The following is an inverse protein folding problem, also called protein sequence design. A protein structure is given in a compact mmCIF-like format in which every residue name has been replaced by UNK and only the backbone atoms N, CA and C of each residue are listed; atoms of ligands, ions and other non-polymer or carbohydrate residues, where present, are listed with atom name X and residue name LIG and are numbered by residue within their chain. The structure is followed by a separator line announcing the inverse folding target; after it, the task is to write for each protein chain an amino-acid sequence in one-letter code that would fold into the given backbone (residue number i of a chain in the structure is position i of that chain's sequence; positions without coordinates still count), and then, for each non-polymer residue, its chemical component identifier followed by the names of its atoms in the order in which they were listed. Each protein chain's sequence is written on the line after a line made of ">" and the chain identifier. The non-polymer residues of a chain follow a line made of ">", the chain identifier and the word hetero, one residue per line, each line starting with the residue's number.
data_IF_395661602602
#
_entry.id   IF_395661602602
#
_cell.length_a   1.000
_cell.length_b   1.000
_cell.length_c   1.000
_cell.angle_alpha   90.00
_cell.angle_beta   90.00
_cell.angle_gamma   90.00
#
_symmetry.space_group_name_H-M   'P 1'
#
loop_
_entity.id
_entity.type
_entity.pdbx_description
1 polymer ?
#
# COMPACT_ATOMS: atom_id res chain seq x y z
N UNK A 1 -11.53 -31.95 -17.57
CA UNK A 1 -12.59 -31.10 -17.25
C UNK A 1 -12.75 -30.68 -15.42
N UNK A 2 -12.22 -31.72 -14.81
CA UNK A 2 -12.26 -30.78 -13.41
C UNK A 2 -11.61 -30.09 -13.11
N UNK A 3 -10.24 -30.03 -13.72
CA UNK A 3 -9.37 -29.21 -13.12
C UNK A 3 -9.66 -27.53 -13.67
N UNK A 4 -10.36 -27.09 -15.00
CA UNK A 4 -10.58 -26.25 -15.21
C UNK A 4 -11.47 -25.67 -13.88
N UNK A 5 -12.36 -26.59 -13.61
CA UNK A 5 -13.42 -26.02 -12.31
C UNK A 5 -12.84 -25.87 -11.36
N UNK A 6 -11.69 -26.49 -10.75
CA UNK A 6 -11.04 -26.62 -9.75
C UNK A 6 -10.31 -24.85 -9.62
N UNK A 7 -9.42 -24.55 -10.84
CA UNK A 7 -9.42 -23.16 -11.14
C UNK A 7 -9.83 -22.31 -11.15
N UNK A 8 -11.34 -22.16 -12.03
CA UNK A 8 -12.62 -21.14 -11.58
C UNK A 8 -13.06 -21.03 -10.00
N UNK A 9 -13.06 -21.65 -9.62
CA UNK A 9 -13.57 -21.78 -7.98
C UNK A 9 -12.09 -21.17 -6.98
N UNK A 10 -11.09 -21.21 -7.56
CA UNK A 10 -9.67 -20.73 -6.75
C UNK A 10 -9.94 -19.36 -7.54
N UNK A 11 -10.36 -18.79 -8.24
CA UNK A 11 -9.90 -17.74 -8.90
C UNK A 11 -11.48 -16.67 -7.98
N UNK A 12 -12.66 -17.07 -8.36
CA UNK A 12 -13.79 -16.76 -7.70
C UNK A 12 -13.73 -16.42 -6.16
N UNK A 13 -12.95 -17.72 -5.22
CA UNK A 13 -12.43 -17.46 -4.05
C UNK A 13 -11.53 -16.36 -3.65
N UNK A 14 -10.27 -16.02 -4.50
CA UNK A 14 -9.38 -14.94 -4.30
C UNK A 14 -9.92 -13.77 -4.79
N UNK A 15 -10.76 -13.41 -6.19
CA UNK A 15 -11.56 -12.96 -6.65
C UNK A 15 -12.35 -11.76 -5.77
N UNK A 16 -13.21 -12.91 -4.63
CA UNK A 16 -14.17 -12.46 -3.52
C UNK A 16 -13.41 -11.85 -2.30
N UNK A 17 -12.37 -12.70 -2.16
CA UNK A 17 -11.66 -12.26 -1.05
C UNK A 17 -10.94 -11.28 -1.18
N UNK A 18 -10.27 -10.46 -2.66
CA UNK A 18 -9.70 -9.13 -2.54
C UNK A 18 -10.97 -8.12 -3.04
N UNK A 19 -12.62 -8.68 -3.12
CA UNK A 19 -13.35 -7.20 -3.18
C UNK A 19 -13.57 -7.10 -1.87
N UNK A 20 -13.87 -8.20 -0.82
CA UNK A 20 -14.24 -7.58 0.68
C UNK A 20 -13.22 -7.16 1.20
N UNK A 21 -11.68 -7.63 0.84
CA UNK A 21 -10.72 -6.72 1.53
C UNK A 21 -10.35 -5.51 0.94
N UNK A 22 -10.94 -4.93 -0.16
CA UNK A 22 -11.15 -3.30 -1.05
C UNK A 22 -12.54 -3.05 0.27
N UNK A 23 -13.40 -3.20 -0.13
CA UNK A 23 -14.67 -2.86 0.55
C UNK A 23 -14.43 -2.12 1.50
N UNK A 24 -14.87 -0.48 1.23
CA UNK A 24 -14.74 0.36 2.57
C UNK A 24 -13.21 1.09 2.92
N UNK A 25 -12.35 0.67 1.84
CA UNK A 25 -10.88 1.23 2.01
C UNK A 25 -10.94 2.79 1.09
N UNK A 26 -10.71 3.52 1.71
CA UNK A 26 -11.15 5.23 2.14
C UNK A 26 -12.25 5.52 2.91
N UNK A 27 -13.24 4.97 3.26
CA UNK A 27 -14.54 5.29 4.20
C UNK A 27 -13.86 6.07 5.38
N UNK A 28 -12.85 5.76 5.92
CA UNK A 28 -12.13 6.74 6.73
C UNK A 28 -11.19 7.45 6.43
N UNK A 29 -10.23 8.35 7.53
CA UNK A 29 -9.49 9.02 7.05
C UNK A 29 -7.83 7.69 7.82
N UNK A 30 -6.87 8.22 7.39
CA UNK A 30 -5.75 7.67 8.31
C UNK A 30 -5.78 8.10 9.82
N UNK A 31 -6.35 6.96 10.58
CA UNK A 31 -6.99 7.23 11.55
C UNK A 31 -5.57 6.73 12.91
N UNK A 32 -5.00 5.51 12.73
CA UNK A 32 -3.84 5.08 13.63
C UNK A 32 -2.97 5.66 13.79
N UNK A 33 -1.66 5.77 14.68
CA UNK A 33 -0.36 6.66 14.50
C UNK A 33 0.19 6.63 13.68
N UNK A 34 0.51 5.36 13.70
CA UNK A 34 1.68 4.66 12.47
C UNK A 34 1.06 5.17 10.75
N UNK A 35 -0.33 4.59 10.32
CA UNK A 35 -1.09 4.93 8.72
C UNK A 35 -0.42 6.24 8.23
N UNK A 36 -0.76 7.67 9.26
CA UNK A 36 -0.13 8.49 8.48
C UNK A 36 1.58 8.64 8.30
N UNK A 37 1.45 7.88 8.99
CA UNK A 37 3.52 8.54 9.15
C UNK A 37 4.02 7.89 8.24
N UNK A 38 3.36 6.45 7.87
CA UNK A 38 4.12 5.89 6.47
C UNK A 38 3.32 5.95 5.46
N UNK A 39 2.33 6.58 5.24
CA UNK A 39 1.61 7.71 4.20
C UNK A 39 2.42 8.42 3.74
N UNK A 40 2.79 9.55 4.88
CA UNK A 40 3.14 11.15 4.45
C UNK A 40 4.65 10.62 4.24
N UNK A 41 5.72 9.38 4.29
CA UNK A 41 6.94 9.25 4.29
C UNK A 41 6.79 8.85 2.71
N UNK A 42 6.08 8.27 2.13
CA UNK A 42 6.20 7.29 0.91
C UNK A 42 5.42 8.49 0.16
N UNK A 43 4.81 9.38 0.31
CA UNK A 43 4.69 10.43 -0.23
C UNK A 43 5.57 11.38 -0.54
N UNK A 44 6.59 11.74 0.61
CA UNK A 44 7.81 12.23 0.46
C UNK A 44 8.74 12.07 -0.99
N UNK A 45 8.73 10.76 -0.36
CA UNK A 45 9.82 9.39 -1.12
C UNK A 45 9.10 10.09 -2.55
N UNK A 46 8.22 9.87 -3.20
CA UNK A 46 8.02 10.06 -4.36
C UNK A 46 7.85 11.70 -4.62
N UNK A 47 7.15 12.25 -3.71
CA UNK A 47 7.88 13.80 -3.82
C UNK A 47 8.73 14.82 -4.57
N UNK A 48 9.78 13.79 -3.80
CA UNK A 48 11.22 14.34 -3.70
C UNK A 48 12.06 13.38 -4.27
N UNK A 49 11.47 12.25 -4.91
CA UNK A 49 12.77 11.39 -5.70
C UNK A 49 13.70 10.82 -4.85
N UNK A 50 14.08 10.84 -3.82
CA UNK A 50 15.02 10.40 -2.29
C UNK A 50 14.13 9.69 -2.02
N UNK A 51 14.71 8.23 -2.50
CA UNK A 51 14.07 6.76 -2.27
C UNK A 51 15.47 5.87 -1.21
N UNK A 52 15.94 6.63 -0.73
CA UNK A 52 17.22 5.63 -0.05
C UNK A 52 16.87 6.64 1.42
N UNK A 53 15.93 7.65 1.84
CA UNK A 53 16.44 7.69 3.02
C UNK A 53 14.79 8.31 3.38
N UNK A 54 13.97 7.74 4.20
CA UNK A 54 12.39 8.35 4.30
C UNK A 54 12.57 8.83 5.05
N UNK A 55 12.01 9.90 5.23
CA UNK A 55 11.54 11.37 5.62
C UNK A 55 9.61 11.31 6.17
N UNK A 56 9.85 11.74 7.47
CA UNK A 56 8.44 12.57 7.74
C UNK A 56 8.39 13.96 8.20
N UNK A 57 7.66 14.72 7.38
CA UNK A 57 7.59 16.13 7.68
C UNK A 57 8.97 16.54 7.93
N UNK A 58 10.16 16.38 6.82
CA UNK A 58 11.38 16.43 6.33
C UNK A 58 12.36 16.05 7.13
N UNK A 59 11.68 15.22 8.69
CA UNK A 59 12.85 14.84 9.20
C UNK A 59 12.77 13.54 8.60
N UNK A 60 14.15 12.68 9.52
CA UNK A 60 14.96 11.61 8.56
C UNK A 60 14.01 10.38 9.27
N UNK A 61 13.55 9.51 9.42
CA UNK A 61 12.91 8.56 9.87
C UNK A 61 13.68 6.84 9.77
N UNK A 62 14.51 6.48 10.60
CA UNK A 62 15.18 5.25 10.51
C UNK A 62 14.48 4.58 11.50
N UNK A 63 13.31 4.56 11.40
CA UNK A 63 12.00 3.31 12.76
C UNK A 63 12.67 2.03 11.71
N UNK A 64 12.32 2.07 10.71
CA UNK A 64 12.08 0.90 9.55
C UNK A 64 12.43 0.96 7.94
N UNK A 65 13.41 -0.27 7.92
CA UNK A 65 13.92 -0.36 6.45
C UNK A 65 13.18 0.31 5.39
N UNK A 66 13.65 0.38 3.88
CA UNK A 66 13.09 1.23 2.97
C UNK A 66 11.95 0.26 2.53
N UNK A 67 11.57 -0.58 2.45
CA UNK A 67 11.18 -1.88 1.59
C UNK A 67 9.35 -1.35 1.74
N UNK A 68 8.70 -1.44 2.67
CA UNK A 68 7.60 -0.91 2.63
C UNK A 68 7.02 0.45 1.73
N UNK A 69 8.24 1.38 2.36
CA UNK A 69 7.99 2.62 1.46
C UNK A 69 8.18 2.60 0.06
N UNK A 70 8.86 1.88 -0.42
CA UNK A 70 9.09 1.51 -1.83
C UNK A 70 7.52 0.87 -2.36
N UNK A 71 7.16 0.05 -1.45
CA UNK A 71 6.04 -0.70 -2.14
C UNK A 71 5.02 0.22 -2.05
N UNK A 72 4.66 0.87 -0.88
CA UNK A 72 3.79 1.87 -0.73
C UNK A 72 3.98 3.56 -2.28
N UNK A 73 5.34 3.81 -2.33
CA UNK A 73 5.32 4.44 -3.13
C UNK A 73 5.38 3.99 -4.39
N UNK A 74 5.21 2.91 -4.99
CA UNK A 74 4.95 2.04 -6.18
C UNK A 74 3.56 2.65 -6.41
N UNK A 75 2.70 1.55 -5.37
CA UNK A 75 1.10 2.21 -5.84
C UNK A 75 0.85 4.00 -5.91
N UNK A 76 1.35 4.42 -5.38
CA UNK A 76 1.02 6.10 -5.47
C UNK A 76 1.53 6.12 -6.67
N UNK A 77 2.46 6.10 -7.43
CA UNK A 77 2.90 6.15 -8.92
C UNK A 77 1.47 6.23 -9.75
N UNK A 78 0.82 4.64 -9.55
CA UNK A 78 -0.26 4.16 -10.20
C UNK A 78 -1.69 5.69 -9.74
N UNK A 79 -2.19 4.82 -8.79
CA UNK A 79 -3.20 5.33 -7.70
C UNK A 79 -3.30 6.84 -7.52
N UNK A 80 -2.21 7.80 -7.08
CA UNK A 80 -2.09 8.94 -6.37
C UNK A 80 -1.51 8.76 -4.90
N UNK A 81 -1.29 9.75 -4.46
CA UNK A 81 -0.86 9.64 -2.77
C UNK A 81 -2.52 9.63 -2.26
#
# INVERSE_FOLDING_TARGET
>A
MATSRFHLLLALIAGLGVAIYLLGNGATSLWDRDEPRFAEAAREMVATGDYLVPRFHGAVRYDKPPLIYWLMAAAYRVTGP
#
